data_IF_587945592350
#
_entry.id   IF_587945592350
#
_cell.length_a   1.000
_cell.length_b   1.000
_cell.length_c   1.000
_cell.angle_alpha   90.00
_cell.angle_beta   90.00
_cell.angle_gamma   90.00
#
_symmetry.space_group_name_H-M   'P 1'
#
loop_
_entity.id
_entity.type
_entity.pdbx_description
1 polymer ?
#
# COMPACT_ATOMS: atom_id res chain seq x y z
N UNK A 1 15.20 -31.90 54.25
CA UNK A 1 15.24 -32.25 53.14
C UNK A 1 13.96 -31.70 52.15
N UNK A 2 14.24 -30.25 50.85
CA UNK A 2 13.30 -30.24 50.76
C UNK A 2 13.62 -30.23 49.16
N UNK A 3 12.35 -31.29 48.44
CA UNK A 3 12.60 -31.80 47.34
C UNK A 3 12.50 -30.27 46.50
N UNK A 4 12.66 -29.86 45.64
CA UNK A 4 13.03 -28.98 44.38
C UNK A 4 11.95 -29.77 43.76
N UNK A 5 11.02 -29.29 43.51
CA UNK A 5 9.86 -29.59 42.03
C UNK A 5 10.77 -29.24 40.79
N UNK A 6 10.81 -29.94 40.54
CA UNK A 6 11.36 -29.35 38.90
C UNK A 6 10.44 -29.17 38.04
N UNK A 7 10.36 -27.58 37.29
CA UNK A 7 9.22 -27.13 36.47
C UNK A 7 9.34 -27.29 35.33
N UNK A 8 8.80 -28.90 35.09
CA UNK A 8 8.78 -28.89 33.55
C UNK A 8 8.05 -27.71 33.10
N UNK A 9 9.44 -27.71 31.41
CA UNK A 9 8.72 -26.82 30.81
C UNK A 9 7.52 -26.85 30.02
N UNK A 10 6.37 -26.03 30.28
CA UNK A 10 4.84 -25.91 29.64
C UNK A 10 5.32 -25.38 28.31
N UNK A 11 4.56 -26.86 27.77
CA UNK A 11 4.50 -27.19 26.50
C UNK A 11 3.83 -25.92 25.33
N UNK A 12 4.40 -24.96 25.01
CA UNK A 12 4.08 -24.14 24.26
C UNK A 12 3.23 -24.32 23.00
N UNK A 13 1.81 -24.66 22.18
CA UNK A 13 1.83 -24.89 21.47
C UNK A 13 1.53 -23.38 20.31
N UNK A 14 2.71 -24.36 19.39
CA UNK A 14 2.90 -23.38 18.23
C UNK A 14 2.34 -23.63 17.10
N UNK A 15 1.61 -22.61 16.00
CA UNK A 15 1.12 -22.74 14.94
C UNK A 15 1.80 -23.51 13.81
N UNK A 16 1.38 -24.35 13.37
CA UNK A 16 2.60 -24.71 12.17
C UNK A 16 2.53 -24.01 10.81
N UNK A 17 1.62 -23.46 10.69
CA UNK A 17 0.97 -22.67 9.55
C UNK A 17 1.11 -21.57 10.07
N UNK A 18 2.13 -20.64 9.39
CA UNK A 18 2.28 -19.13 9.66
C UNK A 18 2.12 -18.32 8.60
N UNK A 19 1.18 -17.19 8.60
CA UNK A 19 1.08 -16.45 7.64
C UNK A 19 -0.58 -16.16 7.67
N UNK A 20 -0.63 -15.18 6.91
CA UNK A 20 -2.37 -14.52 7.07
C UNK A 20 -2.81 -15.23 5.98
N UNK A 21 -3.89 -15.23 6.36
CA UNK A 21 -5.60 -16.28 5.52
C UNK A 21 -6.34 -15.34 5.46
N UNK A 22 -7.26 -15.65 4.47
CA UNK A 22 -8.70 -15.08 4.31
C UNK A 22 -9.77 -16.50 4.44
N UNK A 23 -10.66 -16.16 5.20
CA UNK A 23 -11.51 -16.98 6.04
C UNK A 23 -12.30 -17.13 4.99
N UNK A 24 -13.73 -17.89 4.87
CA UNK A 24 -14.82 -17.73 4.33
C UNK A 24 -15.86 -16.97 4.47
N UNK A 25 -15.83 -16.48 5.31
CA UNK A 25 -15.87 -15.19 6.37
C UNK A 25 -16.30 -13.85 5.72
N UNK A 26 -14.82 -13.56 4.78
CA UNK A 26 -14.34 -12.39 4.80
C UNK A 26 -13.53 -12.08 5.48
N UNK A 27 -12.84 -12.23 6.67
CA UNK A 27 -12.16 -11.64 7.80
C UNK A 27 -10.65 -12.85 7.70
N UNK A 28 -9.91 -11.70 7.65
CA UNK A 28 -8.37 -11.43 7.36
C UNK A 28 -7.94 -12.58 9.04
N UNK A 29 -7.50 -13.78 8.84
CA UNK A 29 -6.82 -14.22 10.07
C UNK A 29 -4.81 -14.10 9.99
N UNK A 30 -4.67 -13.67 11.33
CA UNK A 30 -3.12 -13.41 11.22
C UNK A 30 -2.38 -15.33 11.01
N UNK A 31 -3.01 -16.30 11.28
CA UNK A 31 -3.29 -17.83 10.87
C UNK A 31 -3.72 -18.78 10.78
N UNK A 32 -3.89 -19.68 10.30
CA UNK A 32 -5.07 -20.56 10.09
C UNK A 32 -5.21 -21.02 11.70
N UNK A 33 -4.29 -21.41 13.06
CA UNK A 33 -5.02 -21.56 14.34
C UNK A 33 -5.67 -20.54 14.80
N UNK A 34 -5.78 -19.45 14.46
CA UNK A 34 -6.61 -18.25 14.83
C UNK A 34 -7.91 -18.43 14.13
N UNK A 35 -7.91 -18.42 13.00
CA UNK A 35 -9.83 -19.18 12.34
C UNK A 35 -9.96 -20.17 13.13
N UNK A 36 -9.00 -21.50 13.42
CA UNK A 36 -9.71 -22.49 14.02
C UNK A 36 -10.24 -22.40 15.23
N UNK A 37 -9.54 -21.64 16.15
CA UNK A 37 -10.40 -21.06 17.55
C UNK A 37 -11.82 -20.52 17.38
N UNK A 38 -11.65 -19.32 16.55
CA UNK A 38 -13.16 -18.89 16.26
C UNK A 38 -14.07 -19.80 15.18
N UNK A 39 -13.57 -21.15 14.53
CA UNK A 39 -14.62 -21.91 14.28
C UNK A 39 -15.05 -23.02 15.41
N UNK A 40 -14.82 -23.49 16.25
CA UNK A 40 -15.12 -24.13 17.26
C UNK A 40 -16.25 -23.00 18.14
N UNK A 41 -16.16 -21.61 18.14
CA UNK A 41 -17.51 -21.45 18.96
C UNK A 41 -18.52 -20.94 17.78
N UNK A 42 -18.58 -21.68 16.74
CA UNK A 42 -19.67 -21.48 15.60
C UNK A 42 -20.65 -22.58 15.78
N UNK A 43 -21.99 -22.68 15.89
CA UNK A 43 -22.81 -23.71 15.89
C UNK A 43 -22.18 -24.92 14.53
N UNK A 44 -21.74 -24.95 13.58
CA UNK A 44 -21.08 -25.35 12.69
C UNK A 44 -19.89 -25.11 12.19
N UNK A 45 -18.81 -25.38 13.04
CA UNK A 45 -17.61 -25.31 12.61
C UNK A 45 -17.06 -25.48 11.56
N UNK A 46 -17.60 -26.03 10.55
CA UNK A 46 -17.43 -26.54 9.51
C UNK A 46 -17.94 -25.55 8.30
N UNK A 47 -18.36 -24.73 8.63
CA UNK A 47 -18.82 -23.47 8.02
C UNK A 47 -17.30 -22.56 7.62
N UNK A 48 -16.88 -22.71 8.48
CA UNK A 48 -15.86 -21.25 8.70
C UNK A 48 -14.65 -22.42 7.98
N UNK A 49 -13.98 -22.05 6.80
CA UNK A 49 -12.86 -22.63 5.95
C UNK A 49 -11.93 -21.58 5.40
N UNK A 50 -10.78 -21.68 4.88
CA UNK A 50 -9.68 -20.99 4.42
C UNK A 50 -10.27 -20.85 3.08
N UNK A 51 -10.25 -19.72 2.45
CA UNK A 51 -10.57 -19.43 1.20
C UNK A 51 -9.42 -19.00 0.02
N UNK A 52 -8.40 -18.96 1.02
CA UNK A 52 -7.19 -18.37 0.02
C UNK A 52 -6.49 -17.92 0.79
N UNK A 53 -4.99 -17.92 0.73
CA UNK A 53 -4.20 -18.12 1.49
C UNK A 53 -3.29 -16.46 1.51
N UNK A 54 -2.82 -15.69 2.04
CA UNK A 54 -2.51 -14.43 2.45
C UNK A 54 -3.59 -13.16 2.83
N UNK A 55 -4.02 -12.48 3.42
CA UNK A 55 -5.09 -11.58 3.60
C UNK A 55 -6.38 -11.85 2.21
N UNK A 56 -7.74 -11.45 2.94
CA UNK A 56 -8.52 -11.11 2.15
C UNK A 56 -8.57 -10.48 1.19
N UNK A 57 -8.89 -10.24 0.03
CA UNK A 57 -8.86 -9.34 -0.96
C UNK A 57 -9.79 -7.88 -1.37
N UNK A 58 -8.61 -7.07 -1.13
CA UNK A 58 -9.15 -5.40 -0.71
C UNK A 58 -8.81 -4.48 -2.07
N UNK A 59 -9.36 -3.59 -2.53
CA UNK A 59 -9.31 -2.53 -3.15
C UNK A 59 -8.27 -1.52 -2.72
N UNK A 60 -7.19 -1.35 -3.15
CA UNK A 60 -6.28 -0.52 -2.43
C UNK A 60 -6.89 0.69 -1.86
N UNK A 61 -5.72 1.09 -0.61
CA UNK A 61 -5.87 2.25 0.34
C UNK A 61 -4.77 2.42 0.44
N UNK A 62 -4.75 4.10 0.30
CA UNK A 62 -3.80 5.14 -0.07
C UNK A 62 -3.43 5.42 1.92
N UNK A 63 -2.37 4.72 2.36
CA UNK A 63 -2.33 4.73 3.78
C UNK A 63 -1.33 6.22 4.05
N UNK A 64 -1.05 6.83 3.31
CA UNK A 64 -0.21 8.53 2.79
C UNK A 64 0.22 8.80 1.29
N UNK A 65 -0.88 9.85 1.37
CA UNK A 65 -0.70 10.56 0.11
C UNK A 65 0.02 11.60 -0.54
N UNK A 66 0.47 12.14 -1.38
CA UNK A 66 1.19 13.30 -1.89
C UNK A 66 -0.01 14.44 -1.08
N UNK A 67 1.06 15.79 -0.95
CA UNK A 67 0.63 16.59 -0.23
C UNK A 67 1.39 17.81 -0.68
N UNK A 68 -0.01 18.82 -1.13
CA UNK A 68 0.64 19.95 -1.63
C UNK A 68 1.81 21.02 -1.25
N UNK A 69 2.90 21.03 -2.27
CA UNK A 69 3.73 21.66 -1.91
C UNK A 69 3.94 23.13 -2.83
N UNK A 70 4.11 24.37 -2.28
CA UNK A 70 4.93 25.56 -2.76
C UNK A 70 6.59 25.41 -2.96
N UNK A 71 6.77 26.05 -4.27
CA UNK A 71 8.35 25.51 -4.37
C UNK A 71 9.02 26.72 -5.34
N UNK A 72 10.10 26.80 -5.36
CA UNK A 72 10.24 28.40 -6.12
C UNK A 72 11.28 27.16 -7.58
N UNK A 73 11.48 28.16 -8.43
CA UNK A 73 11.61 27.66 -9.58
C UNK A 73 13.11 27.08 -9.69
N UNK A 74 13.80 25.81 -9.82
CA UNK A 74 15.16 25.93 -10.20
C UNK A 74 15.51 24.71 -8.90
N UNK A 75 14.65 24.74 -7.71
CA UNK A 75 14.58 23.46 -6.40
C UNK A 75 14.19 22.40 -6.45
N UNK A 76 15.02 21.37 -6.79
CA UNK A 76 14.38 19.62 -6.26
C UNK A 76 12.96 19.90 -5.30
N UNK A 77 12.35 18.60 -6.14
CA UNK A 77 10.60 18.19 -5.30
C UNK A 77 10.53 17.21 -5.48
N UNK A 78 10.14 16.30 -4.59
CA UNK A 78 9.74 15.14 -4.13
C UNK A 78 8.43 15.11 -3.68
N UNK A 79 7.34 14.24 -4.36
CA UNK A 79 6.33 13.42 -3.59
C UNK A 79 6.08 12.59 -3.58
N UNK A 80 5.26 12.06 -2.65
CA UNK A 80 5.66 10.39 -2.35
C UNK A 80 3.90 9.85 -1.96
N UNK A 81 3.73 8.37 -2.21
CA UNK A 81 2.42 7.74 -2.26
C UNK A 81 2.50 6.40 -1.45
N UNK A 82 1.99 5.83 -0.62
CA UNK A 82 2.20 4.88 0.39
C UNK A 82 0.76 4.47 -0.22
N UNK A 83 0.58 2.68 -0.51
CA UNK A 83 -0.74 2.28 -1.05
C UNK A 83 -0.34 0.54 0.00
N UNK A 84 -1.61 0.48 0.58
CA UNK A 84 -1.94 -1.25 1.05
C UNK A 84 -2.84 -1.51 0.41
N UNK A 85 -2.84 -2.77 -0.05
CA UNK A 85 -4.02 -3.79 -0.61
C UNK A 85 -3.47 -5.02 -0.88
N UNK A 86 -4.18 -5.82 -1.40
CA UNK A 86 -4.27 -7.05 -1.84
C UNK A 86 -5.35 -8.01 -2.42
N UNK A 87 -4.73 -8.03 -3.92
CA UNK A 87 -3.51 -8.84 -4.05
C UNK A 87 -2.82 -6.87 -3.81
N UNK A 88 -1.38 -7.41 -4.02
CA UNK A 88 -0.59 -5.64 -3.85
C UNK A 88 -0.53 -5.25 -4.78
N UNK A 89 -1.07 -3.63 -4.64
CA UNK A 89 -1.41 -2.61 -5.62
C UNK A 89 -0.35 -2.54 -6.80
N UNK A 90 -0.40 -1.76 -7.79
CA UNK A 90 0.38 -1.02 -8.26
C UNK A 90 0.14 0.40 -8.53
N UNK A 91 1.11 1.01 -8.49
CA UNK A 91 1.30 2.59 -8.47
C UNK A 91 1.81 3.21 -9.92
N UNK A 92 1.06 3.87 -10.35
CA UNK A 92 1.53 5.47 -11.19
C UNK A 92 0.82 5.98 -11.52
N UNK A 93 1.77 7.32 -11.96
CA UNK A 93 1.63 9.19 -11.64
C UNK A 93 0.60 9.50 -12.89
N UNK A 94 -0.21 10.24 -12.78
CA UNK A 94 -0.54 11.10 -13.72
C UNK A 94 -0.44 12.44 -13.41
N UNK A 95 0.05 13.57 -14.77
CA UNK A 95 0.21 14.94 -14.18
C UNK A 95 -0.79 15.70 -15.60
N UNK A 96 -1.02 16.38 -14.81
CA UNK A 96 -1.79 18.02 -15.55
C UNK A 96 -1.13 18.72 -15.08
N UNK A 97 -0.76 19.61 -16.08
CA UNK A 97 0.06 21.03 -16.10
C UNK A 97 -0.72 22.24 -15.82
N UNK A 98 -1.12 23.04 -14.96
CA UNK A 98 -1.71 24.21 -14.88
C UNK A 98 -1.43 25.41 -16.35
N UNK A 99 -0.15 24.88 -16.71
CA UNK A 99 -0.01 26.16 -18.11
C UNK A 99 -0.66 25.66 -19.06
N UNK A 100 -1.45 26.44 -19.74
CA UNK A 100 -2.57 26.18 -21.04
C UNK A 100 -1.65 25.88 -21.88
N UNK A 101 -0.59 26.45 -22.01
CA UNK A 101 0.37 25.86 -23.53
C UNK A 101 0.92 24.69 -23.74
N UNK A 102 0.30 23.87 -22.30
CA UNK A 102 1.16 22.60 -22.11
C UNK A 102 0.14 21.90 -21.51
N UNK A 103 -1.28 21.89 -21.47
CA UNK A 103 -2.17 21.60 -21.09
C UNK A 103 -2.43 20.97 -22.44
N UNK A 104 -2.20 19.73 -22.91
CA UNK A 104 -2.79 18.44 -23.46
C UNK A 104 -3.24 17.58 -22.01
N UNK A 105 -4.18 16.56 -22.25
CA UNK A 105 -4.93 15.44 -21.88
C UNK A 105 -3.34 15.17 -21.09
N UNK A 106 -4.40 14.68 -19.57
CA UNK A 106 -3.52 14.33 -18.55
C UNK A 106 -2.19 13.17 -19.02
N UNK A 107 -0.82 13.66 -18.66
CA UNK A 107 0.36 12.88 -18.67
C UNK A 107 0.69 11.62 -18.25
N UNK A 108 0.95 10.76 -18.24
CA UNK A 108 1.20 9.53 -17.54
C UNK A 108 2.64 9.32 -16.93
N UNK A 109 3.02 9.24 -15.92
CA UNK A 109 4.27 9.34 -15.82
C UNK A 109 4.75 7.74 -15.41
N UNK A 110 6.31 7.55 -15.23
CA UNK A 110 7.19 8.23 -16.39
C UNK A 110 6.83 8.66 -17.58
N UNK A 111 7.85 9.45 -18.18
CA UNK A 111 7.76 10.06 -19.43
C UNK A 111 8.94 9.87 -19.55
N UNK A 112 9.64 10.11 -21.04
CA UNK A 112 11.06 10.30 -21.57
C UNK A 112 11.48 11.93 -21.15
N UNK A 113 10.58 12.74 -19.85
CA UNK A 113 11.93 13.58 -19.58
C UNK A 113 12.35 13.54 -18.24
N UNK A 114 14.07 13.55 -18.62
CA UNK A 114 15.19 13.42 -18.00
C UNK A 114 14.98 14.24 -16.29
N UNK A 115 14.49 15.46 -16.57
CA UNK A 115 14.33 15.74 -14.83
C UNK A 115 13.22 15.30 -13.91
N UNK A 116 12.57 14.74 -14.29
CA UNK A 116 10.76 13.84 -13.58
C UNK A 116 11.42 12.52 -13.97
N UNK A 117 11.16 11.40 -12.53
CA UNK A 117 11.86 10.24 -12.18
C UNK A 117 11.09 10.05 -11.20
N UNK A 118 10.43 8.67 -11.99
CA UNK A 118 9.39 7.99 -10.74
C UNK A 118 10.29 6.92 -10.41
N UNK A 119 9.71 6.46 -8.88
CA UNK A 119 10.70 4.86 -8.01
C UNK A 119 9.42 4.52 -7.53
N UNK A 120 9.50 3.01 -7.88
CA UNK A 120 8.67 2.42 -7.14
C UNK A 120 9.25 1.31 -5.83
N UNK A 121 8.31 0.90 -4.54
CA UNK A 121 8.88 0.23 -4.12
C UNK A 121 8.19 -1.05 -3.33
N UNK A 122 7.93 -1.47 -3.05
CA UNK A 122 7.51 -2.62 -2.03
C UNK A 122 7.85 -2.07 -0.61
N UNK A 123 6.89 -2.54 0.60
CA UNK A 123 6.82 -1.93 1.92
C UNK A 123 6.31 -0.59 1.77
N UNK A 124 6.68 0.14 3.31
CA UNK A 124 7.74 -0.37 4.52
C UNK A 124 7.15 -1.98 5.13
N UNK A 125 5.91 -2.13 4.94
CA UNK A 125 5.26 -3.50 5.37
C UNK A 125 4.59 -4.30 4.15
N UNK A 126 4.61 -5.18 4.46
CA UNK A 126 3.50 -6.54 4.06
C UNK A 126 2.89 -6.12 3.06
N UNK A 127 2.10 -6.32 1.82
CA UNK A 127 1.56 -5.85 0.99
C UNK A 127 1.22 -4.15 0.78
N UNK A 128 2.02 -3.52 0.94
CA UNK A 128 2.61 -2.20 1.08
C UNK A 128 3.08 -1.68 -0.62
N UNK A 129 2.62 -0.60 -1.27
CA UNK A 129 3.66 -0.02 -2.43
C UNK A 129 4.14 0.99 -2.31
N UNK A 130 5.27 1.76 -1.85
CA UNK A 130 5.51 3.22 -1.73
C UNK A 130 6.28 3.50 -3.66
N UNK A 131 5.77 4.86 -4.17
CA UNK A 131 6.12 5.52 -5.07
C UNK A 131 6.41 6.69 -5.04
N UNK A 132 7.49 7.14 -5.72
CA UNK A 132 8.00 8.75 -5.42
C UNK A 132 8.33 9.26 -6.45
N UNK A 133 7.89 10.54 -7.28
CA UNK A 133 7.62 11.29 -8.24
C UNK A 133 8.75 12.32 -7.35
N UNK A 134 10.11 12.74 -8.17
CA UNK A 134 11.28 13.39 -7.80
C UNK A 134 11.56 13.99 -9.20
N UNK A 135 11.62 15.34 -8.97
CA UNK A 135 11.89 16.42 -9.80
C UNK A 135 13.11 17.01 -9.38
N UNK A 136 14.07 16.68 -10.66
CA UNK A 136 15.76 17.73 -9.96
C UNK A 136 15.40 19.07 -10.15
N UNK A 137 14.98 19.65 -10.83
CA UNK A 137 14.59 21.00 -10.63
C UNK A 137 13.42 21.73 -11.29
N UNK A 138 12.55 22.38 -10.54
CA UNK A 138 11.44 22.78 -11.15
C UNK A 138 11.20 23.64 -12.21
N UNK A 139 10.67 23.73 -12.82
CA UNK A 139 10.40 24.40 -14.11
C UNK A 139 9.15 24.63 -14.28
N UNK A 140 8.22 25.85 -14.89
CA UNK A 140 7.05 26.33 -14.88
C UNK A 140 5.69 25.12 -15.54
N UNK A 141 6.53 24.39 -16.48
CA UNK A 141 5.73 23.42 -17.25
C UNK A 141 6.08 22.00 -16.18
N UNK A 142 6.38 22.18 -15.17
CA UNK A 142 6.09 21.06 -14.18
C UNK A 142 5.08 21.12 -12.75
N UNK A 143 5.04 22.81 -12.80
CA UNK A 143 3.88 23.27 -12.16
C UNK A 143 2.26 22.40 -12.59
N UNK A 144 1.73 21.67 -11.48
CA UNK A 144 0.29 21.44 -11.53
C UNK A 144 -0.02 20.35 -10.70
N UNK A 145 -0.90 19.44 -11.06
CA UNK A 145 -1.45 18.34 -10.00
C UNK A 145 -0.98 16.97 -10.67
N UNK A 146 -0.47 16.84 -9.37
CA UNK A 146 0.22 15.26 -9.65
C UNK A 146 -1.06 14.34 -8.90
N UNK A 147 -1.12 13.23 -9.46
CA UNK A 147 -2.22 12.25 -8.88
C UNK A 147 -1.72 10.88 -8.78
N UNK A 148 -1.35 10.02 -7.89
CA UNK A 148 -1.28 9.04 -7.31
C UNK A 148 -2.38 7.85 -7.88
N UNK A 149 -2.29 6.96 -8.66
CA UNK A 149 -2.97 6.02 -8.57
C UNK A 149 -2.76 4.67 -8.38
N UNK A 150 -3.77 3.87 -7.73
CA UNK A 150 -3.11 2.60 -7.28
C UNK A 150 -4.01 2.10 -7.52
N UNK A 151 -3.86 0.45 -8.19
CA UNK A 151 -4.39 -0.34 -8.68
C UNK A 151 -4.53 -1.85 -8.99
N UNK A 152 -5.27 -2.46 -8.36
CA UNK A 152 -5.33 -4.22 -8.30
C UNK A 152 -6.45 -4.57 -8.80
N UNK A 153 -6.62 -5.95 -9.20
CA UNK A 153 -7.90 -6.79 -9.63
C UNK A 153 -9.11 -6.15 -9.08
N UNK A 154 -9.32 -5.71 -7.77
CA UNK A 154 -10.24 -5.20 -7.04
C UNK A 154 -11.13 -3.66 -7.03
N UNK A 155 -10.32 -3.12 -7.59
CA UNK A 155 -10.50 -1.53 -7.94
C UNK A 155 -9.26 -1.07 -8.12
N UNK A 156 -9.39 0.24 -8.01
CA UNK A 156 -8.50 1.61 -7.97
C UNK A 156 -8.92 2.33 -6.66
N UNK A 157 -7.75 3.21 -6.43
CA UNK A 157 -7.93 4.97 -6.06
C UNK A 157 -6.63 5.63 -5.64
N UNK A 158 -7.34 6.86 -5.84
CA UNK A 158 -6.49 7.99 -6.14
C UNK A 158 -5.99 8.90 -4.81
N UNK A 159 -4.99 9.61 -5.06
CA UNK A 159 -4.94 10.78 -4.38
C UNK A 159 -3.94 12.11 -5.18
N UNK A 160 -4.36 12.90 -5.23
CA UNK A 160 -3.80 14.31 -5.82
C UNK A 160 -3.04 15.20 -4.94
N UNK A 161 -1.72 16.04 -5.31
CA UNK A 161 -0.79 17.09 -4.77
C UNK A 161 -0.85 18.05 -5.88
N UNK A 162 -0.67 19.17 -5.60
CA UNK A 162 -0.47 20.25 -6.63
C UNK A 162 0.77 21.17 -5.78
N UNK A 163 1.35 21.26 -7.12
CA UNK A 163 2.73 21.90 -6.76
C UNK A 163 2.31 23.32 -7.61
N UNK A 164 2.85 24.33 -7.00
CA UNK A 164 2.73 26.05 -7.23
C UNK A 164 3.92 26.38 -7.01
N UNK A 165 4.07 27.52 -7.62
CA UNK A 165 5.46 28.46 -7.06
C UNK A 165 5.30 29.61 -5.73
N UNK A 166 5.93 29.52 -5.19
CA UNK A 166 6.37 29.95 -3.75
C UNK A 166 5.63 31.39 -4.06
#
# INVERSE_FOLDING_TARGET
MTEMKQDEPEAICVCKMQGEICGSNNYTYETQCHMALDAVKLKNPSSLYVKHAGPCHTVPVITSGPDDIAVNIGEPVALSCEVKGFPIPDIHWEFQSDDQQYSTAGKNLPSDDLFVAVQVRGGPEAYMTTSWVQIVSLRKSDMGVYTCVATNKEGATRASAKIRQY
#
